data_IF_231056084271
#
_entry.id   IF_231056084271
#
_cell.length_a   1.000
_cell.length_b   1.000
_cell.length_c   1.000
_cell.angle_alpha   90.00
_cell.angle_beta   90.00
_cell.angle_gamma   90.00
#
_symmetry.space_group_name_H-M   'P 1'
#
loop_
_entity.id
_entity.type
_entity.pdbx_description
1 polymer ?
#
# COMPACT_ATOMS: atom_id res chain seq x y z
N UNK A 1 8.65 16.27 -11.26
CA UNK A 1 8.55 15.51 -9.92
C UNK A 1 8.12 15.02 -9.38
N UNK A 2 7.17 14.22 -9.75
CA UNK A 2 6.12 13.82 -8.34
C UNK A 2 7.00 13.10 -7.50
N UNK A 3 5.98 13.21 -6.18
CA UNK A 3 6.42 12.42 -4.62
C UNK A 3 5.09 11.40 -4.65
N UNK A 4 5.11 10.06 -4.39
CA UNK A 4 3.96 9.28 -3.84
C UNK A 4 4.72 8.44 -2.76
N UNK A 5 3.70 8.05 -1.71
CA UNK A 5 4.08 7.62 -0.60
C UNK A 5 2.63 6.65 -0.16
N UNK A 6 3.31 5.42 0.21
CA UNK A 6 2.71 4.10 0.49
C UNK A 6 2.21 4.13 2.35
N UNK A 7 1.40 4.48 2.79
CA UNK A 7 1.58 3.96 4.58
C UNK A 7 0.52 3.48 4.75
N UNK A 8 0.76 2.01 5.50
CA UNK A 8 -0.30 1.56 6.39
C UNK A 8 -0.19 2.25 7.84
N UNK A 9 -1.62 3.17 8.18
CA UNK A 9 -1.33 3.79 9.36
C UNK A 9 -1.66 3.04 10.36
N UNK A 10 -2.63 1.67 10.41
CA UNK A 10 -2.94 0.97 11.42
C UNK A 10 -4.56 1.45 12.15
N UNK A 11 -4.98 2.62 11.52
CA UNK A 11 -5.78 3.51 12.31
C UNK A 11 -5.69 4.79 12.25
N UNK A 12 -6.08 5.48 11.55
CA UNK A 12 -5.97 6.91 11.01
C UNK A 12 -6.06 7.99 12.40
N UNK A 13 -6.91 7.78 12.97
CA UNK A 13 -6.95 8.54 14.61
C UNK A 13 -6.10 8.06 15.28
N UNK A 14 -5.53 7.29 15.72
CA UNK A 14 -4.23 6.63 16.30
C UNK A 14 -3.20 7.39 15.35
N UNK A 15 -3.10 7.50 14.67
CA UNK A 15 -1.71 7.91 13.81
C UNK A 15 -1.63 9.51 13.91
N UNK A 16 -3.09 9.91 13.55
CA UNK A 16 -2.95 11.70 13.87
C UNK A 16 -2.77 12.14 15.71
N UNK A 17 -2.99 11.05 16.52
CA UNK A 17 -2.88 11.43 17.78
C UNK A 17 -1.52 11.09 17.69
N UNK A 18 -0.53 10.84 17.50
CA UNK A 18 1.20 10.95 16.93
C UNK A 18 1.81 11.82 16.40
N UNK A 19 1.33 13.27 16.03
CA UNK A 19 1.90 14.02 15.01
C UNK A 19 2.12 13.30 13.53
N UNK A 20 0.89 12.58 13.17
CA UNK A 20 1.34 12.00 11.63
C UNK A 20 1.20 12.94 10.60
N UNK A 21 -0.09 14.15 10.79
CA UNK A 21 -0.51 15.29 10.12
C UNK A 21 0.56 16.20 9.59
N UNK A 22 1.54 16.48 10.59
CA UNK A 22 2.61 17.28 10.58
C UNK A 22 3.88 16.26 9.70
N UNK A 23 4.08 15.06 10.25
CA UNK A 23 5.02 14.31 9.02
C UNK A 23 4.14 14.31 7.85
N UNK A 24 2.96 14.38 7.56
CA UNK A 24 2.57 14.09 5.98
C UNK A 24 2.53 15.93 5.10
N UNK A 25 2.94 16.64 6.26
CA UNK A 25 2.99 18.23 5.66
C UNK A 25 4.35 18.22 4.92
N UNK A 26 5.14 17.64 6.33
CA UNK A 26 7.08 18.05 5.88
C UNK A 26 7.29 16.95 4.83
N UNK A 27 6.82 15.52 4.59
CA UNK A 27 6.72 14.90 3.57
C UNK A 27 7.16 15.21 2.10
N UNK A 28 6.14 16.08 1.75
CA UNK A 28 7.06 16.81 0.77
C UNK A 28 6.10 16.05 -0.58
N UNK A 29 4.83 15.30 0.23
CA UNK A 29 4.62 14.45 -0.77
C UNK A 29 3.28 14.95 -1.95
N UNK A 30 2.87 14.38 -2.87
CA UNK A 30 2.08 15.03 -3.98
C UNK A 30 0.83 14.32 -4.14
N UNK A 31 0.97 12.53 -3.74
CA UNK A 31 0.07 12.05 -3.26
C UNK A 31 0.05 11.26 -2.26
N UNK A 32 -0.49 10.49 -1.63
CA UNK A 32 -0.79 9.61 0.00
C UNK A 32 -1.46 8.66 -0.71
N UNK A 33 -1.03 7.40 -0.71
CA UNK A 33 -2.58 5.82 0.09
C UNK A 33 -1.95 5.92 0.68
N UNK A 34 -3.41 5.61 1.91
CA UNK A 34 -3.01 5.12 2.89
C UNK A 34 -4.00 3.63 3.22
N UNK A 35 -3.57 3.13 4.24
CA UNK A 35 -4.15 1.42 4.35
C UNK A 35 -4.66 1.58 5.47
N UNK A 36 -5.47 0.36 5.70
CA UNK A 36 -5.97 0.26 7.67
C UNK A 36 -6.52 1.56 8.13
N UNK A 37 -7.05 2.61 7.54
CA UNK A 37 -7.62 3.55 8.19
C UNK A 37 -8.55 3.80 9.51
N UNK A 38 -9.24 2.19 9.59
CA UNK A 38 -9.78 1.91 10.46
C UNK A 38 -10.87 2.99 10.79
N UNK A 39 -11.45 3.85 10.18
CA UNK A 39 -12.50 4.90 10.64
C UNK A 39 -13.82 5.07 9.58
N UNK A 40 -14.64 5.84 9.54
CA UNK A 40 -15.32 6.38 8.59
C UNK A 40 -14.83 8.21 8.66
N UNK A 41 -15.42 8.87 7.30
CA UNK A 41 -15.05 10.43 7.08
C UNK A 41 -15.73 11.04 8.39
N UNK A 42 -16.68 10.93 8.60
CA UNK A 42 -17.41 11.47 10.13
C UNK A 42 -17.01 11.15 11.02
N UNK A 43 -15.76 10.75 11.48
CA UNK A 43 -14.91 10.54 12.78
C UNK A 43 -14.19 11.23 12.50
N UNK A 44 -13.29 11.70 11.55
CA UNK A 44 -12.51 12.66 11.41
C UNK A 44 -13.12 14.36 10.99
N UNK A 45 -12.21 15.29 11.84
CA UNK A 45 -12.09 16.20 11.49
C UNK A 45 -11.52 16.44 10.07
N UNK A 46 -12.34 16.44 8.79
CA UNK A 46 -11.72 16.67 7.13
C UNK A 46 -10.73 18.11 7.02
N UNK A 47 -11.17 19.14 8.00
CA UNK A 47 -10.59 20.70 7.45
C UNK A 47 -9.15 20.26 7.59
N UNK A 48 -8.64 19.82 8.52
CA UNK A 48 -7.13 19.76 9.03
C UNK A 48 -6.40 19.18 7.30
N UNK A 49 -6.84 18.39 6.42
CA UNK A 49 -6.71 17.82 5.37
C UNK A 49 -6.55 19.05 4.44
N UNK A 50 -7.69 19.87 4.30
CA UNK A 50 -8.13 20.67 3.51
C UNK A 50 -6.71 21.75 3.60
N UNK A 51 -6.70 21.94 4.84
CA UNK A 51 -5.93 23.22 5.19
C UNK A 51 -4.80 23.11 4.97
N UNK A 52 -4.11 21.93 5.24
CA UNK A 52 -2.62 21.10 4.90
C UNK A 52 -2.45 21.25 3.66
N UNK A 53 -3.69 21.52 2.36
CA UNK A 53 -3.57 21.63 0.90
C UNK A 53 -3.42 20.52 0.04
N UNK A 54 -4.75 19.61 0.63
CA UNK A 54 -4.51 18.35 0.55
C UNK A 54 -6.65 18.02 -0.33
N UNK A 55 -6.63 17.67 -1.29
CA UNK A 55 -7.78 16.92 -1.62
C UNK A 55 -7.93 15.19 -0.84
N UNK A 56 -8.92 14.55 0.03
CA UNK A 56 -8.72 13.75 -0.08
C UNK A 56 -10.12 12.66 0.14
N UNK A 57 -9.94 11.45 0.03
CA UNK A 57 -10.78 10.35 -0.69
C UNK A 57 -10.70 9.34 0.02
N UNK A 58 -11.71 9.05 0.90
CA UNK A 58 -12.06 7.68 1.74
C UNK A 58 -13.05 6.72 1.13
N UNK A 59 -12.25 5.40 1.61
CA UNK A 59 -13.23 4.25 1.36
C UNK A 59 -13.16 3.38 2.58
N UNK A 60 -14.09 3.47 3.90
CA UNK A 60 -13.75 3.00 4.94
C UNK A 60 -14.39 1.36 4.61
N UNK A 61 -14.10 0.40 4.79
CA UNK A 61 -14.84 -0.79 5.24
C UNK A 61 -16.39 -0.75 5.77
N UNK A 62 -17.34 -1.23 5.88
CA UNK A 62 -18.56 -1.49 6.32
C UNK A 62 -18.88 -1.67 7.74
N UNK A 63 -17.95 -2.84 8.28
CA UNK A 63 -17.43 -3.08 9.24
C UNK A 63 -16.58 -1.86 10.16
N UNK A 64 -16.97 -1.23 11.00
CA UNK A 64 -16.38 -0.46 11.77
C UNK A 64 -14.88 -0.36 12.36
N UNK A 65 -14.30 0.32 12.47
CA UNK A 65 -12.93 0.02 12.99
C UNK A 65 -12.14 -0.93 12.29
N UNK A 66 -12.12 -1.46 10.96
CA UNK A 66 -11.87 -2.47 10.38
C UNK A 66 -10.93 -1.86 8.56
N UNK A 67 -10.40 -2.78 8.46
CA UNK A 67 -9.54 -2.13 6.93
C UNK A 67 -9.64 -0.41 6.71
N UNK A 68 -10.71 -0.07 5.42
CA UNK A 68 -10.24 1.20 4.72
C UNK A 68 -9.26 1.43 3.89
N UNK A 69 -9.02 2.49 2.94
CA UNK A 69 -8.00 2.88 1.88
C UNK A 69 -8.15 4.44 1.88
N UNK A 70 -7.44 4.97 1.99
CA UNK A 70 -7.94 6.74 1.79
C UNK A 70 -6.25 7.27 0.23
N UNK A 71 -6.89 8.03 -0.48
CA UNK A 71 -5.91 8.30 -1.15
C UNK A 71 -6.08 10.17 -0.56
N UNK A 72 -4.87 10.74 -0.04
CA UNK A 72 -4.69 12.00 -0.23
C UNK A 72 -3.73 12.67 -1.02
N UNK A 73 -4.02 14.17 -1.80
CA UNK A 73 -3.21 14.68 -2.94
C UNK A 73 -3.27 16.27 -3.20
N UNK A 74 -2.43 16.20 -3.43
CA UNK A 74 -2.58 17.95 -3.88
C UNK A 74 -3.00 18.18 -4.78
N UNK A 75 -3.11 17.29 -6.10
CA UNK A 75 -3.62 18.35 -7.01
C UNK A 75 -5.11 16.87 -7.21
N UNK A 76 -6.24 17.87 -7.56
CA UNK A 76 -7.71 17.49 -8.01
C UNK A 76 -7.67 16.59 -9.17
N UNK A 77 -8.08 14.81 -8.60
CA UNK A 77 -8.17 13.91 -9.68
C UNK A 77 -9.26 14.29 -10.84
N UNK A 78 -9.01 14.07 -12.12
CA UNK A 78 -10.04 13.67 -12.67
C UNK A 78 -11.00 13.03 -12.51
N UNK A 79 -10.60 12.01 -12.34
CA UNK A 79 -11.78 10.54 -11.46
C UNK A 79 -10.84 9.96 -10.41
N UNK A 80 -12.02 9.53 -9.42
CA UNK A 80 -11.96 8.70 -8.69
C UNK A 80 -12.35 7.41 -8.29
N UNK A 81 -12.16 6.18 -8.44
CA UNK A 81 -12.96 5.32 -8.62
C UNK A 81 -12.93 3.92 -7.23
N UNK A 82 -14.48 3.69 -6.54
CA UNK A 82 -14.42 3.31 -5.30
C UNK A 82 -14.55 1.51 -5.34
N UNK A 83 -13.64 0.77 -4.94
CA UNK A 83 -13.58 -0.58 -4.99
C UNK A 83 -13.22 -1.17 -6.80
N UNK A 84 -13.50 -2.44 -6.63
CA UNK A 84 -13.49 -2.99 -7.90
C UNK A 84 -14.25 -3.84 -8.42
N UNK A 85 -15.67 -2.89 -8.20
CA UNK A 85 -16.47 -3.79 -8.47
C UNK A 85 -17.39 -5.06 -8.28
N UNK A 86 -16.44 -5.80 -7.04
CA UNK A 86 -16.80 -6.99 -6.78
C UNK A 86 -17.01 -6.55 -5.24
N UNK A 87 -18.53 -7.06 -5.00
CA UNK A 87 -19.31 -6.84 -3.73
C UNK A 87 -18.71 -7.19 -2.87
N UNK A 88 -18.38 -8.79 -2.19
CA UNK A 88 -17.65 -9.04 -1.17
C UNK A 88 -16.19 -8.81 -0.81
N UNK A 89 -15.36 -7.63 -2.19
CA UNK A 89 -14.01 -6.91 -1.50
C UNK A 89 -14.87 -5.98 -1.30
N UNK A 90 -15.47 -5.56 -1.92
CA UNK A 90 -15.43 -3.48 -1.78
C UNK A 90 -16.32 -3.37 -0.38
N UNK A 91 -17.20 -4.04 0.20
CA UNK A 91 -17.66 -4.41 1.35
C UNK A 91 -16.77 -3.66 2.74
N UNK A 92 -14.73 -4.80 1.85
CA UNK A 92 -13.73 -4.14 2.62
C UNK A 92 -13.43 -2.81 2.75
N UNK A 93 -13.55 -2.07 1.57
CA UNK A 93 -12.70 -1.01 1.34
C UNK A 93 -11.51 -1.33 1.33
N UNK A 94 -10.89 -1.77 -0.25
CA UNK A 94 -9.29 -2.35 0.38
C UNK A 94 -8.91 -1.41 -1.24
N UNK A 95 -9.60 -0.90 -1.90
CA UNK A 95 -9.33 -0.66 -2.74
C UNK A 95 -9.77 0.52 -3.52
N UNK A 96 -9.12 2.00 -3.92
CA UNK A 96 -9.70 3.20 -4.28
C UNK A 96 -8.36 3.57 -5.68
N UNK A 97 -8.75 4.45 -6.49
CA UNK A 97 -7.99 4.24 -7.40
C UNK A 97 -8.57 6.51 -7.51
N UNK A 98 -7.44 7.03 -7.97
CA UNK A 98 -7.45 8.01 -8.53
C UNK A 98 -6.47 8.21 -9.59
N UNK A 99 -7.15 9.16 -10.52
CA UNK A 99 -6.96 9.39 -12.21
C UNK A 99 -6.32 10.89 -12.76
N UNK A 100 -4.68 10.81 -13.00
CA UNK A 100 -4.37 12.43 -13.32
C UNK A 100 -3.91 12.17 -14.46
N UNK A 101 -4.71 12.61 -15.83
CA UNK A 101 -4.26 12.33 -16.93
C UNK A 101 -4.30 11.25 -17.50
N UNK A 102 -3.13 10.27 -18.02
CA UNK A 102 -2.86 9.35 -18.51
C UNK A 102 -2.42 8.19 -17.27
N UNK A 103 -2.23 8.85 -16.08
CA UNK A 103 -1.35 8.26 -15.18
C UNK A 103 -2.59 7.69 -14.02
N UNK A 104 -2.26 6.23 -13.19
CA UNK A 104 -3.90 5.86 -12.39
C UNK A 104 -3.03 5.96 -10.81
N UNK A 105 -3.55 6.60 -9.83
CA UNK A 105 -2.59 5.78 -8.56
C UNK A 105 -3.63 4.95 -7.94
N UNK A 106 -3.28 4.05 -7.29
CA UNK A 106 -4.24 3.09 -6.54
C UNK A 106 -3.25 3.17 -5.15
N UNK A 107 -4.22 3.05 -4.19
CA UNK A 107 -4.55 2.97 -2.71
C UNK A 107 -5.21 1.39 -2.68
N UNK A 108 -4.18 0.03 -2.91
CA UNK A 108 -4.55 -1.43 -2.00
C UNK A 108 -4.23 -1.50 -0.78
N UNK A 109 -5.23 -1.90 -0.24
CA UNK A 109 -4.95 -2.92 1.19
C UNK A 109 -5.26 -4.28 0.89
N UNK A 110 -4.01 -5.40 0.70
CA UNK A 110 -4.56 -6.85 0.24
C UNK A 110 -4.72 -7.25 1.49
N UNK A 111 -5.85 -8.45 1.49
CA UNK A 111 -6.12 -9.07 2.52
C UNK A 111 -5.05 -9.95 3.19
N UNK A 112 -5.02 -10.00 4.66
CA UNK A 112 -3.78 -11.02 5.34
C UNK A 112 -4.49 -12.72 5.38
N UNK A 113 -4.20 -13.16 5.73
CA UNK A 113 -4.07 -14.74 5.69
C UNK A 113 -3.83 -15.01 6.82
N UNK A 114 -3.50 -14.35 8.09
CA UNK A 114 -2.71 -14.70 9.55
C UNK A 114 -4.02 -15.05 10.59
N UNK A 115 -5.54 -15.14 9.84
CA UNK A 115 -6.69 -15.59 11.00
C UNK A 115 -6.69 -16.91 10.76
N UNK A 116 -6.24 -17.67 9.89
CA UNK A 116 -6.61 -19.18 9.53
C UNK A 116 -7.10 -19.29 8.09
N UNK A 117 -6.81 -20.84 7.91
CA UNK A 117 -7.09 -21.30 6.72
C UNK A 117 -8.15 -20.31 5.68
N UNK A 118 -9.30 -20.15 6.23
CA UNK A 118 -10.15 -19.49 5.54
C UNK A 118 -9.98 -18.30 4.87
N UNK A 119 -9.34 -17.84 6.17
CA UNK A 119 -8.80 -15.90 5.37
C UNK A 119 -7.54 -16.39 4.43
N UNK A 120 -6.92 -17.44 4.51
CA UNK A 120 -5.77 -17.60 3.68
C UNK A 120 -6.35 -17.95 2.33
N UNK A 121 -7.52 -19.30 1.90
CA UNK A 121 -8.03 -19.30 0.96
C UNK A 121 -8.51 -17.87 0.27
N UNK A 122 -9.35 -17.12 1.07
CA UNK A 122 -9.88 -16.09 0.69
C UNK A 122 -9.12 -14.76 0.16
N UNK A 123 -7.64 -14.94 0.54
CA UNK A 123 -6.45 -14.40 0.49
C UNK A 123 -6.26 -14.80 -1.26
N UNK A 124 -5.98 -15.65 -1.07
CA UNK A 124 -5.28 -16.34 -2.54
C UNK A 124 -6.58 -16.37 -3.78
N UNK A 125 -7.71 -16.40 -3.38
CA UNK A 125 -9.08 -15.87 -4.34
C UNK A 125 -8.82 -14.73 -4.65
N UNK A 126 -8.46 -13.70 -4.25
CA UNK A 126 -8.74 -12.31 -3.94
C UNK A 126 -7.48 -11.82 -4.89
N UNK A 127 -6.02 -12.24 -4.53
CA UNK A 127 -5.43 -12.13 -5.74
C UNK A 127 -5.33 -12.36 -7.19
N UNK A 128 -5.87 -13.56 -7.36
CA UNK A 128 -6.12 -14.04 -9.26
C UNK A 128 -7.54 -13.09 -9.44
N UNK A 129 -8.76 -12.81 -8.59
CA UNK A 129 -9.66 -11.65 -8.89
C UNK A 129 -9.15 -10.14 -9.20
N UNK A 130 -7.81 -9.81 -8.47
CA UNK A 130 -7.25 -8.58 -8.54
C UNK A 130 -6.11 -8.26 -9.41
N UNK A 131 -5.60 -9.81 -9.84
CA UNK A 131 -4.86 -9.51 -11.10
C UNK A 131 -5.74 -9.31 -12.67
N UNK A 132 -6.68 -10.05 -12.47
CA UNK A 132 -7.74 -10.04 -13.71
C UNK A 132 -8.27 -8.92 -13.65
N UNK A 133 -8.62 -8.15 -12.61
CA UNK A 133 -8.75 -6.71 -12.54
C UNK A 133 -7.79 -5.78 -13.07
N UNK A 134 -6.52 -5.93 -12.43
CA UNK A 134 -5.91 -5.08 -13.02
C UNK A 134 -5.38 -4.91 -14.46
N UNK A 135 -4.92 -6.36 -14.85
CA UNK A 135 -4.45 -7.05 -16.13
C UNK A 135 -5.79 -6.31 -17.69
N UNK A 136 -7.12 -5.60 -16.81
CA UNK A 136 -7.82 -5.30 -17.38
C UNK A 136 -8.21 -4.13 -17.35
N UNK A 137 -7.47 -3.31 -16.26
CA UNK A 137 -7.44 -1.91 -16.20
C UNK A 137 -6.05 -1.04 -16.62
N UNK A 138 -5.32 -1.84 -17.28
CA UNK A 138 -3.93 -1.57 -17.37
C UNK A 138 -4.32 -1.58 -19.18
N UNK A 139 -5.09 -2.32 -19.78
CA UNK A 139 -5.57 -1.74 -21.31
C UNK A 139 -5.94 -0.90 -21.57
N UNK A 140 -6.95 -0.33 -20.53
CA UNK A 140 -7.61 1.08 -20.56
C UNK A 140 -6.86 2.18 -20.41
N UNK A 141 -5.59 1.84 -18.98
CA UNK A 141 -5.10 3.01 -18.68
C UNK A 141 -3.40 2.54 -18.31
N UNK A 142 -2.78 2.48 -19.48
CA UNK A 142 -1.27 1.28 -18.96
C UNK A 142 -0.32 2.23 -18.11
N UNK A 143 -0.74 3.28 -17.59
CA UNK A 143 0.10 3.80 -16.25
C UNK A 143 -0.40 3.58 -15.11
N UNK A 144 -0.05 2.57 -14.20
CA UNK A 144 -0.80 2.24 -13.21
C UNK A 144 0.79 2.65 -12.21
N UNK A 145 0.39 3.51 -10.96
CA UNK A 145 1.05 2.96 -9.66
C UNK A 145 0.17 2.51 -8.88
N UNK A 146 0.16 1.34 -7.94
CA UNK A 146 -0.18 0.33 -7.42
C UNK A 146 0.56 0.45 -5.89
N UNK A 147 0.52 1.42 -5.10
CA UNK A 147 0.54 1.77 -3.87
C UNK A 147 -0.12 1.08 -3.03
N UNK A 148 0.41 0.35 -1.91
CA UNK A 148 -0.31 -0.60 -0.60
C UNK A 148 0.30 -1.48 0.07
N UNK A 149 -0.25 -1.92 0.91
CA UNK A 149 0.27 -3.19 1.88
C UNK A 149 -0.47 -4.19 1.57
N UNK A 150 0.78 -5.18 0.49
CA UNK A 150 0.17 -6.09 0.07
C UNK A 150 0.21 -7.69 0.66
N UNK A 151 0.64 -7.32 2.07
CA UNK A 151 0.39 -8.30 3.18
C UNK A 151 1.01 -9.90 2.75
N UNK A 152 2.48 -9.52 1.69
CA UNK A 152 3.50 -10.69 0.80
C UNK A 152 4.62 -10.26 0.80
N UNK A 153 5.90 -10.71 1.54
CA UNK A 153 6.91 -10.72 1.28
C UNK A 153 7.43 -11.55 0.06
N UNK A 154 7.84 -10.75 -1.07
CA UNK A 154 7.71 -11.43 -2.79
C UNK A 154 9.25 -12.34 -1.71
N UNK A 155 10.65 -11.84 -1.45
CA UNK A 155 11.85 -13.00 -1.79
C UNK A 155 12.36 -12.75 -0.64
N UNK A 156 13.25 -13.93 0.32
CA UNK A 156 14.23 -13.92 1.05
C UNK A 156 14.83 -12.53 1.71
N UNK A 157 14.91 -11.98 0.83
CA UNK A 157 15.61 -10.39 1.43
C UNK A 157 14.71 -9.42 1.89
N UNK A 158 13.37 -9.94 1.65
CA UNK A 158 12.34 -9.09 2.27
C UNK A 158 11.46 -9.19 3.47
N UNK A 159 11.96 -10.67 3.98
CA UNK A 159 11.71 -10.97 5.23
C UNK A 159 13.07 -11.44 6.78
N UNK A 160 12.92 -10.85 7.41
CA UNK A 160 14.00 -11.56 8.71
C UNK A 160 13.30 -12.92 8.50
N UNK A 161 14.20 -13.93 9.24
CA UNK A 161 14.51 -15.66 9.07
C UNK A 161 13.03 -15.80 7.96
N UNK A 162 13.82 -16.45 6.98
CA UNK A 162 12.84 -16.42 5.61
C UNK A 162 12.77 -17.99 5.82
N UNK A 163 13.90 -18.76 6.45
CA UNK A 163 14.01 -19.85 6.45
C UNK A 163 12.64 -20.60 7.89
N UNK A 164 12.59 -19.89 8.78
CA UNK A 164 11.81 -20.34 9.86
C UNK A 164 10.18 -19.64 9.30
N UNK A 165 10.18 -18.90 8.70
CA UNK A 165 8.83 -18.38 8.01
C UNK A 165 8.35 -19.06 6.53
N UNK A 166 8.90 -19.91 6.53
CA UNK A 166 8.44 -20.58 4.53
C UNK A 166 6.82 -21.29 4.85
N UNK A 167 6.33 -21.25 5.49
CA UNK A 167 5.16 -21.85 5.65
C UNK A 167 4.30 -20.71 6.64
N UNK A 168 4.61 -19.50 6.62
CA UNK A 168 4.28 -18.34 7.52
C UNK A 168 3.16 -17.26 6.58
N UNK A 169 1.42 -17.55 6.51
CA UNK A 169 0.96 -16.69 6.03
C UNK A 169 1.62 -14.96 5.50
N UNK A 170 1.88 -14.76 4.53
CA UNK A 170 2.35 -13.42 4.21
C UNK A 170 3.95 -13.80 3.43
N UNK A 171 4.24 -15.20 3.18
CA UNK A 171 5.87 -15.67 2.45
C UNK A 171 5.54 -17.19 2.34
N UNK A 172 4.40 -17.50 2.36
CA UNK A 172 4.12 -19.20 2.14
C UNK A 172 4.79 -18.99 0.18
N UNK A 173 4.43 -20.04 0.08
CA UNK A 173 5.35 -20.49 -1.85
C UNK A 173 4.27 -20.07 -2.92
N UNK A 174 2.84 -19.91 -2.58
CA UNK A 174 2.51 -20.03 -3.28
C UNK A 174 1.96 -18.04 -3.82
N UNK A 175 2.08 -17.91 -2.28
CA UNK A 175 2.03 -15.65 -2.21
C UNK A 175 2.88 -15.42 -2.85
N UNK A 176 4.40 -16.32 -2.68
CA UNK A 176 5.15 -15.68 -4.07
C UNK A 176 5.21 -16.30 -5.10
N UNK A 177 5.24 -17.24 -5.41
CA UNK A 177 4.75 -17.29 -6.88
C UNK A 177 3.46 -16.67 -7.33
N UNK A 178 2.67 -16.22 -6.67
CA UNK A 178 2.00 -14.98 -7.16
C UNK A 178 2.11 -13.63 -7.14
N UNK A 179 3.08 -13.13 -6.43
CA UNK A 179 3.24 -12.24 -6.62
C UNK A 179 4.79 -12.11 -7.82
N UNK A 180 5.62 -12.92 -8.04
CA UNK A 180 6.32 -13.31 -8.95
C UNK A 180 5.71 -12.88 -10.73
N UNK A 181 4.49 -14.08 -10.44
CA UNK A 181 3.85 -13.95 -12.05
C UNK A 181 2.93 -12.52 -11.57
N UNK A 182 2.81 -11.91 -10.88
CA UNK A 182 2.03 -10.43 -10.83
C UNK A 182 3.24 -9.17 -11.68
N UNK A 183 4.36 -9.48 -11.08
CA UNK A 183 5.19 -8.66 -11.48
C UNK A 183 5.64 -9.16 -13.18
N UNK A 184 5.98 -10.55 -13.56
CA UNK A 184 6.24 -10.86 -14.79
C UNK A 184 4.69 -10.65 -15.99
N UNK A 185 3.81 -9.99 -15.48
CA UNK A 185 2.80 -9.21 -16.06
C UNK A 185 3.15 -7.81 -16.53
N UNK A 186 3.96 -7.60 -16.67
CA UNK A 186 4.41 -6.17 -16.78
C UNK A 186 4.12 -5.20 -15.94
N UNK A 187 4.68 -5.36 -14.93
CA UNK A 187 4.96 -4.45 -13.12
C UNK A 187 6.22 -4.83 -12.94
N UNK A 188 6.74 -3.45 -12.24
CA UNK A 188 7.67 -3.22 -11.70
C UNK A 188 7.97 -2.87 -10.22
N UNK A 189 8.51 -3.79 -9.37
CA UNK A 189 8.86 -3.07 -7.52
C UNK A 189 9.87 -2.03 -7.87
N UNK A 190 9.55 -0.84 -7.84
CA UNK A 190 9.86 0.48 -7.50
C UNK A 190 11.31 0.36 -6.90
N UNK A 191 11.04 -0.25 -5.48
CA UNK A 191 12.14 0.25 -4.92
C UNK A 191 13.26 -1.15 -4.66
N UNK A 192 13.19 -2.08 -5.48
CA UNK A 192 14.28 -3.18 -5.81
C UNK A 192 14.98 -2.32 -7.52
N UNK A 193 14.59 -1.74 -7.91
CA UNK A 193 14.95 -1.17 -9.24
C UNK A 193 16.28 -0.50 -8.12
N UNK A 194 16.05 0.51 -7.45
CA UNK A 194 17.41 1.42 -6.76
C UNK A 194 17.75 0.66 -5.54
N UNK A 195 17.33 -0.28 -4.62
CA UNK A 195 17.80 -0.69 -3.38
C UNK A 195 17.90 -2.48 -3.63
N UNK A 196 19.13 -3.06 -3.56
CA UNK A 196 18.66 -4.43 -3.73
C UNK A 196 19.79 -5.21 -2.50
N UNK A 197 19.73 -4.34 -1.03
CA UNK A 197 20.21 -4.32 0.50
C UNK A 197 19.09 -5.45 0.59
N UNK A 198 19.69 -6.43 1.77
CA UNK A 198 19.01 -6.67 3.04
C UNK A 198 18.30 -6.04 4.14
N UNK A 199 17.71 -6.38 4.52
CA UNK A 199 17.15 -5.75 6.35
C UNK A 199 16.53 -4.54 5.94
N UNK A 200 16.04 -4.62 4.54
CA UNK A 200 15.06 -3.43 4.30
C UNK A 200 13.43 -3.55 4.60
N UNK A 201 13.36 -3.49 5.59
CA UNK A 201 11.30 -3.54 6.10
C UNK A 201 10.62 -2.52 5.88
N UNK A 202 9.07 -2.59 6.15
CA UNK A 202 7.96 -1.77 6.30
C UNK A 202 7.27 -2.24 6.93
N UNK A 203 7.48 -3.13 8.02
CA UNK A 203 6.35 -3.69 8.91
C UNK A 203 7.30 -4.35 9.92
N UNK A 204 6.82 -4.18 11.48
CA UNK A 204 7.46 -4.88 12.19
C UNK A 204 6.41 -5.04 13.51
N UNK A 205 6.27 -6.52 14.06
CA UNK A 205 5.45 -6.82 15.10
C UNK A 205 5.45 -6.09 16.57
N UNK A 206 4.85 -5.30 17.06
CA UNK A 206 3.99 -4.81 18.42
C UNK A 206 5.49 -6.00 19.01
N UNK A 207 5.61 -7.02 18.98
CA UNK A 207 5.86 -8.10 20.08
C UNK A 207 7.43 -8.41 20.31
N UNK A 208 7.94 -8.15 21.29
CA UNK A 208 9.44 -8.42 21.37
C UNK A 208 10.53 -7.48 21.14
N UNK A 209 9.79 -6.18 20.90
CA UNK A 209 10.00 -5.19 20.55
C UNK A 209 11.12 -5.37 19.21
N UNK A 210 9.91 -5.79 18.27
CA UNK A 210 10.78 -6.07 17.12
C UNK A 210 11.17 -5.21 16.16
N UNK A 211 11.07 -4.11 16.04
CA UNK A 211 10.97 -2.58 15.72
C UNK A 211 12.26 -2.32 15.38
N UNK A 212 13.10 -2.29 16.99
CA UNK A 212 14.04 -2.07 17.47
C UNK A 212 15.23 -2.89 17.86
N UNK A 213 14.85 -4.49 17.03
CA UNK A 213 15.60 -5.21 16.51
C UNK A 213 15.69 -5.25 15.13
N UNK A 214 14.96 -4.64 14.39
CA UNK A 214 14.47 -4.59 13.03
C UNK A 214 14.47 -6.31 12.50
N UNK A 215 13.91 -6.55 13.56
CA UNK A 215 13.49 -8.28 12.81
C UNK A 215 12.07 -7.94 11.89
N UNK A 216 11.60 -7.34 10.81
CA UNK A 216 10.53 -7.01 10.29
C UNK A 216 10.73 -7.88 8.85
N UNK A 217 9.44 -7.45 7.74
CA UNK A 217 9.03 -7.67 6.67
C UNK A 217 8.80 -6.40 5.94
N UNK A 218 9.53 -6.68 4.31
CA UNK A 218 8.80 -6.12 3.52
C UNK A 218 7.07 -6.10 2.86
N UNK A 219 6.35 -5.53 3.17
CA UNK A 219 5.10 -6.03 2.76
C UNK A 219 4.70 -4.85 1.86
N UNK A 220 4.87 -3.58 2.49
CA UNK A 220 4.53 -1.96 1.09
C UNK A 220 5.22 -2.03 0.07
N UNK A 221 4.61 -1.78 -0.92
CA UNK A 221 5.35 -1.09 -2.36
C UNK A 221 4.05 -0.35 -2.99
N UNK A 222 5.06 -0.03 -3.29
CA UNK A 222 4.94 1.10 -4.87
C UNK A 222 5.16 0.10 -6.11
N UNK A 223 4.27 -0.47 -6.50
CA UNK A 223 4.47 -1.35 -7.69
C UNK A 223 3.96 0.01 -9.07
N UNK A 224 4.84 -0.56 -10.10
CA UNK A 224 4.81 0.66 -11.36
C UNK A 224 4.49 -0.51 -12.78
N UNK A 225 3.53 0.12 -13.79
CA UNK A 225 3.71 -0.82 -14.92
C UNK A 225 4.87 -0.22 -15.58
N UNK A 226 5.62 -1.52 -16.13
CA UNK A 226 6.71 -1.37 -16.76
C UNK A 226 7.26 -0.05 -17.54
N UNK A 227 6.29 -0.06 -18.32
CA UNK A 227 5.92 1.25 -19.01
C UNK A 227 6.39 2.83 -18.58
N UNK A 228 5.80 3.22 -17.29
CA UNK A 228 6.73 3.91 -16.02
C UNK A 228 8.27 3.83 -15.45
N UNK A 229 8.61 2.91 -15.59
CA UNK A 229 10.32 2.10 -15.02
C UNK A 229 11.43 3.57 -15.28
N UNK A 230 11.43 4.00 -17.04
CA UNK A 230 11.76 5.29 -17.33
C UNK A 230 12.01 6.11 -16.44
N UNK A 231 10.96 6.15 -16.30
CA UNK A 231 10.53 7.98 -14.96
C UNK A 231 10.87 7.79 -13.49
N UNK A 232 11.44 6.48 -13.17
CA UNK A 232 11.61 6.48 -11.62
C UNK A 232 12.53 7.22 -11.40
N UNK A 233 13.47 8.41 -10.04
CA UNK A 233 14.14 8.87 -9.92
C UNK A 233 14.79 8.40 -8.52
N UNK A 234 14.06 8.13 -7.76
CA UNK A 234 14.39 7.63 -6.18
C UNK A 234 12.91 6.48 -5.84
N UNK A 235 13.71 5.68 -4.89
CA UNK A 235 12.43 4.94 -4.05
C UNK A 235 13.22 4.77 -2.43
N UNK A 236 12.57 4.32 -1.61
CA UNK A 236 12.70 4.80 -0.29
C UNK A 236 12.01 4.28 0.98
N UNK A 237 11.87 3.62 1.62
CA UNK A 237 11.62 3.26 3.01
C UNK A 237 12.35 4.06 4.13
N UNK A 238 11.01 4.62 5.19
CA UNK A 238 11.21 5.51 6.00
C UNK A 238 11.11 4.86 7.43
N UNK A 239 11.40 4.19 7.72
CA UNK A 239 11.67 3.90 9.38
C UNK A 239 11.67 4.73 10.29
N UNK A 240 12.07 6.21 10.41
CA UNK A 240 11.77 7.12 11.67
C UNK A 240 10.74 7.00 11.56
N UNK A 241 9.57 6.76 10.60
CA UNK A 241 8.34 7.08 10.93
C UNK A 241 7.54 6.54 11.42
N UNK A 242 6.76 6.88 13.33
CA UNK A 242 7.26 5.83 14.37
C UNK A 242 5.24 5.86 14.77
N UNK A 243 4.94 6.09 13.58
CA UNK A 243 3.09 6.81 13.97
C UNK A 243 2.10 5.14 13.72
N UNK A 244 2.70 3.94 13.14
CA UNK A 244 2.02 2.93 12.91
C UNK A 244 3.22 2.06 12.83
N UNK A 245 2.88 0.62 13.08
CA UNK A 245 3.82 -0.94 13.03
C UNK A 245 4.50 -0.84 11.62
N UNK A 246 3.55 -0.03 10.68
CA UNK A 246 4.33 -0.09 9.23
C UNK A 246 5.24 1.12 9.43
N UNK A 247 5.81 1.52 8.22
CA UNK A 247 6.68 3.35 7.66
C UNK A 247 6.66 3.14 6.65
N UNK A 248 6.53 4.57 6.10
CA UNK A 248 5.99 4.72 4.93
C UNK A 248 7.15 4.72 3.52
N UNK A 249 6.61 3.42 2.36
CA UNK A 249 7.42 3.53 1.32
C UNK A 249 7.26 4.95 0.39
N UNK A 250 8.20 5.08 -0.23
CA UNK A 250 8.53 6.68 -0.82
C UNK A 250 8.97 6.74 -2.59
N UNK A 251 8.44 7.16 -3.29
CA UNK A 251 8.62 7.09 -4.50
C UNK A 251 8.31 8.23 -5.52
N UNK A 252 9.61 8.61 -5.47
CA UNK A 252 9.45 9.98 -6.53
C UNK A 252 10.21 9.76 -8.00
N UNK A 253 9.08 10.21 -8.61
CA UNK A 253 9.36 10.02 -10.38
C UNK A 253 8.76 11.20 -11.46
N UNK A 254 9.09 11.30 -12.65
CA UNK A 254 8.42 12.27 -13.19
C UNK A 254 7.65 11.90 -13.92
N UNK A 255 6.38 11.98 -14.30
CA UNK A 255 4.58 12.17 -14.49
C UNK A 255 4.46 13.68 -14.78
#
# INVERSE_FOLDING_TARGET
MKRIITYNVNGIRAALSKNWLDWLIESGADVVCLQEIKANPEQLDLKIFEEAGFYHYWYPAQKKGYSGVAILTKHKPDNVEYGMGIEKYDFEGRFLRADFGDVSVVSVYMPSGSSGDDRQAFKMIWLDDFTNYINQLKKERSKLIICGDYNICNKPIDIHNPKSNVNTSGFLPEERAWFDSFLESGFVDSFRVFNQQPHEYTWWSFRANARAKNLGWRIDYNIVTENLKGNLKAAQITPSAMHSDHCPCVLDLEI
#
